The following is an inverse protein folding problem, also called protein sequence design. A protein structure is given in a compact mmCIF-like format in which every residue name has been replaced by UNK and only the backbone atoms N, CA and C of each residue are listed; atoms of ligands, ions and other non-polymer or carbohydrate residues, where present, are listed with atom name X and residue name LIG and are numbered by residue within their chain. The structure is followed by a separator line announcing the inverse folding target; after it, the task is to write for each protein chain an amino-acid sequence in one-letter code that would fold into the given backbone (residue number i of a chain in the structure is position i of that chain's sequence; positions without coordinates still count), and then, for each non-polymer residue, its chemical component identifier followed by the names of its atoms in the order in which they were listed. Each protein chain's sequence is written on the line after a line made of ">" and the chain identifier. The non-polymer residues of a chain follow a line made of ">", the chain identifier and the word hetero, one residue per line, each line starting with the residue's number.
data_IF_761997788424
#
_entry.id   IF_761997788424
#
_cell.length_a   1.000
_cell.length_b   1.000
_cell.length_c   1.000
_cell.angle_alpha   90.00
_cell.angle_beta   90.00
_cell.angle_gamma   90.00
#
_symmetry.space_group_name_H-M   'P 1'
#
loop_
_entity.id
_entity.type
_entity.pdbx_description
1 polymer ?
#
# COMPACT_ATOMS: atom_id res chain seq x y z
N UNK A 1 -23.18 6.49 -50.21
CA UNK A 1 -22.45 6.55 -49.23
C UNK A 1 -22.61 5.13 -48.18
N UNK A 2 -22.22 3.79 -48.79
CA UNK A 2 -21.90 2.65 -48.09
C UNK A 2 -21.16 1.64 -48.66
N UNK A 3 -19.95 2.38 -49.50
CA UNK A 3 -19.03 1.30 -50.12
C UNK A 3 -17.45 2.09 -49.73
N UNK A 4 -17.65 3.10 -49.01
CA UNK A 4 -16.05 3.84 -48.60
C UNK A 4 -15.59 3.17 -47.50
N UNK A 5 -16.30 2.86 -46.59
CA UNK A 5 -16.25 2.80 -44.86
C UNK A 5 -15.82 1.28 -44.72
N UNK A 6 -15.94 0.16 -45.22
CA UNK A 6 -15.48 -1.07 -45.95
C UNK A 6 -14.13 -1.20 -45.82
N UNK A 7 -13.47 0.10 -46.83
CA UNK A 7 -12.07 -0.83 -47.60
C UNK A 7 -11.05 0.22 -46.31
N UNK A 8 -11.40 1.03 -44.99
CA UNK A 8 -10.66 1.28 -44.12
C UNK A 8 -10.92 0.59 -43.13
N UNK A 9 -11.41 -0.29 -42.73
CA UNK A 9 -11.34 -1.38 -41.77
C UNK A 9 -10.39 -2.91 -42.33
N UNK A 10 -10.55 -2.87 -43.98
CA UNK A 10 -9.70 -3.42 -44.31
C UNK A 10 -8.25 -3.28 -44.90
N UNK A 11 -7.68 -1.90 -44.67
CA UNK A 11 -6.46 -1.37 -44.32
C UNK A 11 -5.84 -1.88 -43.57
N UNK A 12 -6.53 -1.41 -42.47
CA UNK A 12 -5.74 -1.62 -40.72
C UNK A 12 -5.28 -3.00 -40.50
N UNK A 13 -6.41 -4.12 -40.81
CA UNK A 13 -6.04 -5.00 -40.77
C UNK A 13 -5.04 -6.17 -41.43
N UNK A 14 -4.76 -5.26 -42.86
CA UNK A 14 -3.36 -5.71 -43.63
C UNK A 14 -2.07 -5.17 -43.28
N UNK A 15 -2.15 -3.44 -42.84
CA UNK A 15 -1.17 -2.78 -41.88
C UNK A 15 -0.68 -3.76 -40.77
N UNK A 16 -1.77 -4.47 -39.91
CA UNK A 16 -1.51 -5.26 -38.79
C UNK A 16 -0.79 -6.47 -38.94
N UNK A 17 -1.14 -7.33 -40.13
CA UNK A 17 -1.11 -8.27 -40.49
C UNK A 17 0.50 -8.11 -41.41
N UNK A 18 1.14 -7.05 -41.77
CA UNK A 18 2.60 -6.27 -42.86
C UNK A 18 3.23 -6.59 -41.38
N UNK A 19 3.13 -5.89 -39.96
CA UNK A 19 3.99 -5.62 -39.37
C UNK A 19 4.98 -6.54 -38.53
N UNK A 20 4.14 -7.90 -38.82
CA UNK A 20 4.84 -9.17 -38.00
C UNK A 20 5.15 -10.40 -39.31
N UNK A 21 5.30 -9.97 -40.71
CA UNK A 21 6.28 -10.75 -41.86
C UNK A 21 7.19 -10.46 -41.78
N UNK A 22 8.21 -11.30 -41.13
CA UNK A 22 9.66 -11.43 -40.96
C UNK A 22 10.06 -11.05 -39.30
N UNK A 23 9.21 -11.12 -38.79
CA UNK A 23 9.45 -11.09 -37.03
C UNK A 23 10.08 -12.47 -36.70
N UNK A 24 10.93 -13.50 -36.38
CA UNK A 24 11.30 -14.39 -35.80
C UNK A 24 10.33 -14.94 -34.89
N UNK A 25 9.96 -16.31 -34.78
CA UNK A 25 8.97 -16.81 -33.97
C UNK A 25 9.65 -16.90 -33.02
N UNK A 26 10.94 -16.73 -32.72
CA UNK A 26 12.01 -17.05 -31.31
C UNK A 26 11.68 -15.84 -30.50
N UNK A 27 11.64 -14.62 -31.41
CA UNK A 27 11.57 -13.20 -31.05
C UNK A 27 9.98 -12.94 -30.86
N UNK A 28 9.20 -13.05 -31.28
CA UNK A 28 7.98 -13.82 -30.55
C UNK A 28 7.71 -14.17 -29.26
N UNK A 29 8.55 -15.29 -29.03
CA UNK A 29 8.40 -16.41 -28.20
C UNK A 29 9.16 -15.42 -26.78
N UNK A 30 10.13 -14.77 -26.94
CA UNK A 30 11.32 -13.93 -26.62
C UNK A 30 10.55 -13.03 -25.52
N UNK A 31 9.76 -12.07 -26.23
CA UNK A 31 8.57 -10.96 -25.98
C UNK A 31 7.64 -11.65 -25.22
N UNK A 32 7.05 -13.05 -25.25
CA UNK A 32 5.73 -13.14 -24.53
C UNK A 32 6.87 -13.91 -23.32
N UNK A 33 7.31 -14.38 -22.92
CA UNK A 33 8.13 -14.65 -21.43
C UNK A 33 8.88 -13.35 -21.49
N UNK A 34 9.21 -12.26 -21.54
CA UNK A 34 9.62 -11.17 -20.91
C UNK A 34 8.60 -10.46 -20.53
N UNK A 35 7.35 -10.39 -21.11
CA UNK A 35 6.26 -10.09 -20.65
C UNK A 35 5.72 -10.94 -19.44
N UNK A 36 5.40 -12.12 -19.65
CA UNK A 36 5.15 -13.07 -18.64
C UNK A 36 6.23 -13.16 -17.11
N UNK A 37 7.51 -12.38 -17.46
CA UNK A 37 8.51 -12.81 -16.70
C UNK A 37 8.41 -10.90 -15.57
N UNK A 38 7.81 -10.24 -16.25
CA UNK A 38 7.74 -8.77 -16.02
C UNK A 38 6.27 -9.01 -15.11
N UNK A 39 4.96 -9.25 -15.58
CA UNK A 39 3.78 -9.42 -15.14
C UNK A 39 4.15 -10.48 -13.78
N UNK A 40 4.80 -11.58 -13.86
CA UNK A 40 4.95 -12.11 -12.36
C UNK A 40 6.25 -11.63 -11.53
N UNK A 41 7.02 -10.80 -11.73
CA UNK A 41 7.54 -9.81 -11.00
C UNK A 41 6.86 -8.34 -10.19
N UNK A 42 6.29 -8.04 -11.25
CA UNK A 42 4.81 -7.27 -10.91
C UNK A 42 4.00 -7.82 -9.86
N UNK A 43 3.62 -9.11 -9.81
CA UNK A 43 2.45 -9.97 -8.58
C UNK A 43 3.47 -10.05 -7.78
N UNK A 44 5.05 -10.72 -7.69
CA UNK A 44 5.42 -10.82 -6.28
C UNK A 44 6.46 -9.60 -5.47
N UNK A 45 6.04 -8.00 -6.70
CA UNK A 45 6.79 -7.06 -6.11
C UNK A 45 5.52 -6.25 -5.30
N UNK A 46 3.98 -6.78 -6.05
CA UNK A 46 2.21 -6.23 -5.45
C UNK A 46 2.77 -7.30 -4.15
N UNK A 47 2.94 -8.62 -4.13
CA UNK A 47 2.38 -9.07 -2.88
C UNK A 47 3.76 -8.85 -1.60
N UNK A 48 5.05 -8.05 -2.21
CA UNK A 48 5.58 -7.33 -0.82
C UNK A 48 5.19 -6.27 -0.21
N UNK A 49 4.25 -5.47 -0.87
CA UNK A 49 3.23 -4.31 -0.20
C UNK A 49 2.47 -4.36 0.75
N UNK A 50 1.52 -5.94 0.96
CA UNK A 50 1.34 -6.21 1.90
C UNK A 50 1.65 -6.84 3.17
N UNK A 51 1.26 -6.32 4.06
CA UNK A 51 2.30 -6.42 5.26
C UNK A 51 1.41 -7.56 6.53
N UNK A 52 1.19 -8.53 6.87
CA UNK A 52 0.70 -9.73 7.44
C UNK A 52 0.85 -9.29 8.99
N UNK A 53 0.51 -9.34 9.59
CA UNK A 53 0.37 -9.27 11.18
C UNK A 53 0.73 -10.03 11.90
N UNK A 54 2.03 -10.69 12.23
CA UNK A 54 2.21 -12.09 12.69
C UNK A 54 2.95 -11.66 14.05
N UNK A 55 2.93 -10.85 14.46
CA UNK A 55 3.16 -10.44 15.86
C UNK A 55 1.91 -11.45 16.93
N UNK A 56 2.63 -12.25 17.76
CA UNK A 56 1.45 -13.00 18.37
C UNK A 56 1.64 -12.61 19.59
N UNK A 57 3.00 -11.47 20.07
CA UNK A 57 3.45 -10.93 21.37
C UNK A 57 2.85 -9.74 21.60
N UNK A 58 1.99 -9.06 21.33
CA UNK A 58 1.18 -7.61 21.62
C UNK A 58 -0.03 -8.39 21.91
N UNK A 59 -0.23 -9.70 22.83
CA UNK A 59 -1.56 -9.71 23.73
C UNK A 59 -2.03 -8.29 24.45
N UNK A 60 -2.59 -7.14 23.96
CA UNK A 60 -3.06 -6.73 24.95
C UNK A 60 -4.38 -7.14 25.83
N UNK A 61 -4.06 -8.25 26.46
CA UNK A 61 -5.07 -9.65 27.15
C UNK A 61 -5.13 -8.65 28.57
N UNK A 62 -6.14 -8.17 28.78
CA UNK A 62 -6.56 -8.22 30.39
C UNK A 62 -5.90 -9.78 30.93
N UNK A 63 -5.65 -9.76 32.08
CA UNK A 63 -5.42 -10.87 33.12
C UNK A 63 -6.12 -12.22 33.56
N UNK A 64 -6.44 -12.54 32.45
CA UNK A 64 -7.32 -13.57 32.55
C UNK A 64 -6.85 -14.41 31.37
N UNK A 65 -5.91 -15.57 32.04
CA UNK A 65 -4.99 -16.38 31.81
C UNK A 65 -6.18 -17.81 31.24
N UNK A 66 -6.77 -17.50 30.00
CA UNK A 66 -7.94 -18.08 29.66
C UNK A 66 -6.58 -19.35 28.56
N UNK A 67 -6.91 -20.37 29.00
CA UNK A 67 -5.91 -22.06 28.56
C UNK A 67 -6.07 -21.53 26.76
N UNK A 68 -5.23 -21.14 26.49
CA UNK A 68 -4.76 -20.90 24.83
C UNK A 68 -4.61 -22.06 23.75
N UNK A 69 -4.69 -23.23 24.34
CA UNK A 69 -4.17 -24.23 23.97
C UNK A 69 -6.01 -24.71 23.27
N UNK A 70 -7.12 -24.18 24.02
CA UNK A 70 -8.29 -24.84 23.57
C UNK A 70 -8.86 -23.96 22.45
N UNK A 71 -8.45 -22.81 22.08
CA UNK A 71 -8.80 -21.94 21.38
C UNK A 71 -8.59 -22.41 19.97
N UNK A 72 -7.17 -22.40 19.95
CA UNK A 72 -6.42 -23.15 18.74
C UNK A 72 -7.08 -24.19 17.65
N UNK A 73 -7.58 -25.19 18.62
CA UNK A 73 -8.20 -26.62 18.21
C UNK A 73 -9.75 -26.72 17.90
N UNK A 74 -10.47 -25.31 18.00
CA UNK A 74 -12.59 -25.31 17.49
C UNK A 74 -11.79 -25.58 15.90
N UNK A 75 -13.13 -26.24 15.37
CA UNK A 75 -13.35 -26.71 14.36
C UNK A 75 -14.00 -25.54 13.43
N UNK A 76 -13.62 -25.19 12.18
CA UNK A 76 -14.47 -23.93 11.59
C UNK A 76 -15.49 -23.91 11.75
N UNK A 77 -16.72 -25.55 11.92
CA UNK A 77 -18.22 -24.99 12.60
C UNK A 77 -18.42 -24.33 13.79
N UNK A 78 -17.87 -24.70 15.03
CA UNK A 78 -17.95 -24.48 15.97
C UNK A 78 -17.32 -22.61 16.08
N UNK A 79 -16.49 -21.91 15.04
CA UNK A 79 -16.22 -20.86 15.06
C UNK A 79 -17.24 -20.18 14.98
N UNK A 80 -18.17 -20.25 13.67
CA UNK A 80 -19.02 -19.87 12.83
C UNK A 80 -20.38 -20.03 14.05
N UNK A 81 -20.45 -21.20 14.65
CA UNK A 81 -21.59 -20.77 15.36
C UNK A 81 -21.49 -20.07 16.87
N UNK A 82 -20.56 -20.17 17.00
CA UNK A 82 -20.29 -19.42 17.96
C UNK A 82 -19.59 -17.44 18.17
N UNK A 83 -19.46 -17.61 16.27
CA UNK A 83 -19.79 -15.84 16.25
C UNK A 83 -20.60 -15.40 15.91
N UNK A 84 -21.84 -16.29 15.30
CA UNK A 84 -22.93 -16.51 15.29
C UNK A 84 -24.18 -16.27 16.34
N UNK A 85 -23.60 -16.54 17.68
CA UNK A 85 -24.47 -16.45 19.11
C UNK A 85 -24.43 -15.47 19.43
N UNK A 86 -25.48 -15.41 20.10
CA UNK A 86 -26.05 -13.88 20.88
C UNK A 86 -25.23 -13.81 22.28
N UNK A 87 -24.10 -14.26 22.38
CA UNK A 87 -23.22 -14.48 23.49
C UNK A 87 -21.86 -12.99 23.19
N UNK A 88 -22.03 -12.16 23.66
CA UNK A 88 -20.51 -11.37 23.35
C UNK A 88 -18.84 -12.40 23.77
N UNK A 89 -19.04 -12.82 25.20
CA UNK A 89 -17.77 -13.92 25.08
C UNK A 89 -17.41 -15.12 24.26
N UNK A 90 -18.72 -15.59 23.61
CA UNK A 90 -18.52 -16.73 22.76
C UNK A 90 -18.19 -15.78 21.34
N UNK A 91 -18.77 -14.99 21.10
CA UNK A 91 -18.03 -13.85 19.98
C UNK A 91 -16.86 -13.70 19.88
N UNK A 92 -16.13 -13.39 21.10
CA UNK A 92 -15.31 -12.66 21.25
C UNK A 92 -14.18 -14.24 21.02
N UNK A 93 -14.21 -15.28 22.00
CA UNK A 93 -13.61 -16.62 21.53
C UNK A 93 -13.52 -17.33 20.54
N UNK A 94 -14.49 -16.74 19.26
CA UNK A 94 -14.47 -17.66 18.33
C UNK A 94 -14.00 -16.53 17.45
N UNK A 95 -14.02 -15.40 17.53
CA UNK A 95 -13.11 -14.41 16.72
C UNK A 95 -11.58 -14.54 16.82
N UNK A 96 -11.41 -14.93 17.74
CA UNK A 96 -9.90 -14.99 18.35
C UNK A 96 -9.46 -16.27 17.75
N UNK A 97 -9.87 -17.44 17.79
CA UNK A 97 -10.07 -18.90 17.15
C UNK A 97 -9.74 -18.64 15.66
N UNK A 98 -10.54 -17.73 14.82
CA UNK A 98 -10.42 -17.90 13.71
C UNK A 98 -9.46 -16.82 13.12
N UNK A 99 -9.02 -15.59 13.89
CA UNK A 99 -8.03 -14.96 13.85
C UNK A 99 -6.17 -15.87 13.68
N UNK A 100 -6.35 -16.25 15.02
CA UNK A 100 -5.51 -17.69 15.22
C UNK A 100 -5.38 -18.67 13.63
N UNK A 101 -6.29 -19.01 13.34
CA UNK A 101 -6.20 -20.06 12.06
C UNK A 101 -5.99 -19.00 11.27
N UNK A 102 -6.21 -18.10 10.77
CA UNK A 102 -5.34 -17.35 9.54
C UNK A 102 -4.09 -17.11 9.79
N UNK A 103 -4.02 -16.73 10.90
CA UNK A 103 -2.11 -16.17 11.18
C UNK A 103 -0.82 -17.94 11.17
N UNK A 104 -1.50 -18.77 11.14
CA UNK A 104 -0.82 -20.14 11.35
C UNK A 104 -0.11 -20.80 9.99
N UNK A 105 0.90 -19.93 9.45
CA UNK A 105 1.66 -20.48 8.12
C UNK A 105 1.87 -21.78 7.67
N UNK A 106 0.81 -22.41 7.39
CA UNK A 106 0.53 -24.43 7.01
C UNK A 106 0.31 -23.95 5.36
N UNK A 107 0.68 -24.52 4.72
CA UNK A 107 0.78 -24.56 3.45
C UNK A 107 -0.90 -24.98 3.05
N UNK A 108 -1.44 -25.72 4.07
CA UNK A 108 -2.74 -26.73 4.11
C UNK A 108 -4.20 -26.31 4.72
N UNK A 109 -3.92 -24.71 5.39
CA UNK A 109 -4.86 -24.05 6.00
C UNK A 109 -5.47 -23.74 4.46
N UNK A 110 -6.73 -23.63 4.22
CA UNK A 110 -7.65 -22.73 3.48
C UNK A 110 -8.42 -21.69 4.40
N UNK A 111 -7.42 -20.69 3.96
CA UNK A 111 -8.09 -18.93 4.22
C UNK A 111 -9.41 -19.02 3.54
N UNK A 112 -9.59 -19.55 1.86
CA UNK A 112 -10.39 -19.50 1.27
C UNK A 112 -11.72 -20.15 1.95
N UNK A 113 -11.52 -21.56 2.64
CA UNK A 113 -12.92 -22.18 3.28
C UNK A 113 -13.34 -21.39 4.65
N UNK A 114 -12.39 -20.74 4.97
CA UNK A 114 -12.27 -19.96 6.40
C UNK A 114 -13.77 -18.23 5.59
N UNK A 115 -13.22 -18.25 4.59
CA UNK A 115 -13.62 -16.97 4.12
C UNK A 115 -15.82 -17.52 3.52
N UNK A 116 -15.45 -19.03 2.34
CA UNK A 116 -16.31 -19.24 2.12
C UNK A 116 -17.65 -19.81 3.68
N UNK A 117 -16.88 -19.81 4.61
CA UNK A 117 -17.71 -20.10 6.10
C UNK A 117 -18.54 -19.00 6.32
N UNK A 118 -18.39 -17.50 5.83
CA UNK A 118 -19.34 -16.70 5.96
C UNK A 118 -18.59 -15.50 7.19
N UNK A 119 -17.12 -15.92 7.78
CA UNK A 119 -16.38 -15.31 8.75
C UNK A 119 -16.37 -13.41 8.11
N UNK A 120 -15.83 -13.39 6.83
CA UNK A 120 -15.76 -12.08 6.56
C UNK A 120 -17.18 -10.64 6.82
N UNK A 121 -18.63 -11.42 6.46
CA UNK A 121 -19.90 -10.41 6.49
C UNK A 121 -19.76 -10.42 8.46
N UNK A 122 -19.58 -11.70 8.66
CA UNK A 122 -19.68 -11.11 10.17
C UNK A 122 -18.80 -10.43 11.07
N UNK A 123 -17.07 -10.14 11.13
CA UNK A 123 -16.49 -9.95 11.33
C UNK A 123 -16.94 -8.32 10.73
N UNK A 124 -17.33 -7.97 9.60
CA UNK A 124 -17.86 -6.44 9.21
C UNK A 124 -18.89 -5.88 10.26
N UNK A 125 -19.68 -6.75 10.43
CA UNK A 125 -21.25 -6.45 11.31
C UNK A 125 -20.05 -5.99 12.61
N UNK A 126 -19.00 -6.97 13.32
CA UNK A 126 -18.56 -6.60 14.56
C UNK A 126 -17.07 -5.52 14.74
N UNK A 127 -17.19 -4.89 13.45
CA UNK A 127 -16.75 -3.41 13.65
C UNK A 127 -17.34 -2.52 13.97
N UNK A 128 -18.91 -2.77 14.04
CA UNK A 128 -19.78 -1.65 14.79
C UNK A 128 -19.99 -2.54 15.72
N UNK A 129 -20.13 -2.61 16.67
CA UNK A 129 -19.75 -3.20 17.79
C UNK A 129 -19.02 -2.42 18.76
N UNK A 130 -19.81 -0.63 18.65
CA UNK A 130 -18.94 -0.02 19.86
C UNK A 130 -18.85 -0.28 21.30
N UNK A 131 -19.97 -1.08 22.12
CA UNK A 131 -19.61 -1.60 22.85
C UNK A 131 -19.01 -2.30 23.44
N UNK A 132 -18.34 -3.37 22.16
CA UNK A 132 -17.13 -4.26 22.57
C UNK A 132 -15.64 -3.77 22.06
N UNK A 133 -14.66 -3.19 22.50
CA UNK A 133 -13.83 -2.64 21.74
C UNK A 133 -12.62 -3.98 21.60
N UNK A 134 -12.79 -4.85 22.35
CA UNK A 134 -12.20 -6.25 21.87
C UNK A 134 -12.89 -6.82 20.84
N UNK A 135 -13.96 -7.42 20.83
CA UNK A 135 -14.08 -7.83 19.83
C UNK A 135 -13.66 -7.43 17.83
N UNK A 136 -14.40 -5.47 18.45
CA UNK A 136 -13.52 -4.59 17.57
C UNK A 136 -12.03 -4.98 16.76
N UNK A 137 -11.30 -5.12 17.95
CA UNK A 137 -9.87 -5.42 17.33
C UNK A 137 -10.18 -6.42 16.80
N UNK A 138 -10.24 -8.00 17.43
CA UNK A 138 -10.07 -8.79 17.17
C UNK A 138 -11.14 -9.53 15.74
N UNK A 139 -12.09 -8.82 14.61
CA UNK A 139 -12.29 -8.54 14.27
C UNK A 139 -11.84 -7.41 13.04
N UNK A 140 -10.99 -6.57 13.33
CA UNK A 140 -10.63 -6.15 12.16
C UNK A 140 -8.87 -6.78 12.05
N UNK A 141 -8.63 -7.43 13.35
CA UNK A 141 -7.41 -8.66 12.52
C UNK A 141 -7.40 -9.41 11.90
N UNK A 142 -8.51 -10.00 12.55
CA UNK A 142 -9.29 -11.19 11.30
C UNK A 142 -9.43 -10.47 9.87
N UNK A 143 -9.84 -9.16 10.12
CA UNK A 143 -9.78 -9.00 8.24
C UNK A 143 -8.34 -8.13 7.44
N UNK A 144 -7.78 -7.84 8.83
CA UNK A 144 -5.93 -7.35 8.12
C UNK A 144 -5.50 -8.93 7.52
N UNK A 145 -5.66 -9.52 8.22
CA UNK A 145 -5.04 -10.87 7.92
C UNK A 145 -5.76 -11.64 6.46
N UNK A 146 -6.62 -11.36 6.30
CA UNK A 146 -7.58 -11.79 5.02
C UNK A 146 -6.86 -10.77 4.05
N UNK A 147 -6.95 -9.82 4.57
CA UNK A 147 -6.48 -8.42 3.36
C UNK A 147 -5.07 -8.72 2.86
N UNK A 148 -4.49 -9.29 3.83
CA UNK A 148 -2.62 -9.21 3.55
C UNK A 148 -2.57 -10.32 2.71
N UNK A 149 -3.44 -11.28 2.22
CA UNK A 149 -3.16 -12.28 1.02
C UNK A 149 -3.51 -11.83 -0.15
N UNK A 150 -4.24 -12.83 -1.18
CA UNK A 150 -4.48 -12.45 -2.70
C UNK A 150 -5.42 -11.27 -2.74
N UNK A 151 -5.19 -10.99 -4.12
CA UNK A 151 -6.06 -9.55 -4.59
C UNK A 151 -7.70 -10.65 -4.50
N UNK A 152 -8.36 -11.13 -4.35
CA UNK A 152 -9.17 -12.06 -4.29
C UNK A 152 -9.75 -11.98 -2.59
N UNK A 153 -8.90 -12.18 -2.01
CA UNK A 153 -8.98 -12.14 -0.52
C UNK A 153 -9.53 -11.24 -0.59
N UNK A 154 -8.47 -10.10 -0.89
CA UNK A 154 -9.18 -8.46 -0.55
C UNK A 154 -10.06 -8.06 -1.09
N UNK A 155 -10.76 -8.51 -2.28
CA UNK A 155 -11.80 -8.16 -2.90
C UNK A 155 -13.11 -8.33 -2.02
N UNK A 156 -12.58 -9.17 -1.69
CA UNK A 156 -14.01 -10.20 -0.48
C UNK A 156 -14.55 -9.03 0.55
N UNK A 157 -13.07 -8.66 1.34
CA UNK A 157 -13.27 -7.77 2.76
C UNK A 157 -13.66 -6.39 2.05
N UNK A 158 -13.46 -6.26 0.67
CA UNK A 158 -13.56 -4.98 0.00
C UNK A 158 -15.46 -5.08 -0.10
N UNK A 159 -15.50 -6.06 -0.86
CA UNK A 159 -17.00 -6.26 -1.20
C UNK A 159 -18.32 -6.44 0.16
N UNK A 160 -17.70 -6.79 0.65
CA UNK A 160 -18.29 -6.96 2.20
C UNK A 160 -18.45 -5.90 3.00
N UNK A 161 -18.11 -4.25 2.85
CA UNK A 161 -18.24 -3.39 3.15
C UNK A 161 -17.44 -2.81 4.31
N UNK A 162 -15.82 -3.17 4.15
CA UNK A 162 -15.13 -3.21 5.55
C UNK A 162 -14.30 -1.88 5.25
N UNK A 163 -14.37 -1.66 4.40
CA UNK A 163 -13.43 0.10 4.38
C UNK A 163 -14.17 1.37 5.22
N UNK A 164 -15.49 1.74 4.62
CA UNK A 164 -16.55 2.37 5.36
C UNK A 164 -16.51 2.81 6.90
N UNK A 165 -16.14 1.16 7.95
CA UNK A 165 -16.29 0.89 9.05
C UNK A 165 -14.63 0.99 9.37
N UNK A 166 -13.65 0.03 8.89
CA UNK A 166 -12.50 0.79 9.01
C UNK A 166 -12.45 2.15 9.26
N UNK A 167 -12.10 3.02 7.86
CA UNK A 167 -11.88 4.29 8.34
C UNK A 167 -12.83 5.12 9.62
N UNK A 168 -14.21 4.92 9.97
CA UNK A 168 -14.53 5.24 11.24
C UNK A 168 -13.94 4.82 12.09
N UNK A 169 -12.98 3.40 12.32
CA UNK A 169 -12.46 2.94 13.28
C UNK A 169 -11.13 3.87 13.51
N UNK A 170 -10.60 4.28 12.45
CA UNK A 170 -9.43 5.65 12.75
C UNK A 170 -9.91 6.41 13.64
N UNK A 171 -11.29 6.95 14.25
CA UNK A 171 -11.39 7.79 15.24
C UNK A 171 -11.87 7.26 16.37
N UNK A 172 -11.49 6.14 16.74
CA UNK A 172 -11.91 5.08 18.19
C UNK A 172 -11.01 5.71 19.50
N UNK A 173 -11.76 5.81 20.45
CA UNK A 173 -11.13 6.31 21.70
C UNK A 173 -9.97 5.62 22.36
N UNK A 174 -10.42 4.01 21.49
CA UNK A 174 -9.47 2.73 21.67
C UNK A 174 -7.96 3.03 20.98
N UNK A 175 -6.81 3.25 21.13
CA UNK A 175 -5.86 3.04 20.45
C UNK A 175 -5.71 1.85 19.83
N UNK A 176 -5.50 0.96 20.49
CA UNK A 176 -5.25 -0.68 19.93
C UNK A 176 -6.54 -0.45 18.27
N UNK A 177 -7.66 -0.51 18.70
CA UNK A 177 -8.93 -0.77 17.59
C UNK A 177 -8.34 0.36 16.31
N UNK A 178 -7.80 1.71 16.68
CA UNK A 178 -7.03 2.41 15.81
C UNK A 178 -5.98 1.86 15.00
N UNK A 179 -5.37 1.48 15.81
CA UNK A 179 -3.93 1.13 15.17
C UNK A 179 -4.41 -0.06 13.86
N UNK A 180 -5.33 -0.84 14.70
CA UNK A 180 -5.83 -2.37 14.17
C UNK A 180 -6.23 -2.05 12.61
N UNK A 181 -7.12 -0.83 12.32
CA UNK A 181 -7.80 -0.47 11.11
C UNK A 181 -6.65 0.24 10.23
N UNK A 182 -5.63 0.97 10.95
CA UNK A 182 -5.20 1.41 10.18
C UNK A 182 -4.31 0.49 8.98
N UNK A 183 -4.10 -0.44 9.83
CA UNK A 183 -2.91 -1.87 8.74
C UNK A 183 -4.09 -2.47 8.45
N UNK A 184 -5.57 -2.65 8.52
CA UNK A 184 -5.90 -3.09 7.70
C UNK A 184 -6.48 -2.15 6.15
N UNK A 185 -6.41 -0.94 6.26
CA UNK A 185 -6.82 0.13 5.22
C UNK A 185 -5.11 -0.03 4.81
N UNK A 186 -4.12 -0.14 5.28
CA UNK A 186 -3.00 -0.10 4.74
C UNK A 186 -2.37 -1.16 3.60
N UNK A 187 -3.17 -2.42 4.32
CA UNK A 187 -2.97 -3.49 3.51
C UNK A 187 -4.42 -3.21 1.81
N UNK A 188 -5.27 -2.54 2.14
CA UNK A 188 -6.41 -2.84 1.04
C UNK A 188 -5.98 -1.40 0.04
N UNK A 189 -5.65 -0.46 0.36
CA UNK A 189 -5.13 0.48 -0.11
C UNK A 189 -3.86 -0.29 -0.54
N UNK A 190 -3.11 -0.94 -0.66
CA UNK A 190 -1.40 -1.46 -1.29
C UNK A 190 -2.36 -2.49 -2.80
N UNK A 191 -3.42 -3.28 -2.19
CA UNK A 191 -3.60 -4.13 -3.38
C UNK A 191 -3.55 -3.60 -4.67
N UNK A 192 -4.57 -2.21 -5.20
CA UNK A 192 -5.07 -2.61 -6.47
C UNK A 192 -5.50 -1.04 -6.48
N UNK A 193 -5.23 -0.24 -7.67
CA UNK A 193 -6.01 1.29 -7.69
C UNK A 193 -7.11 1.62 -7.18
N UNK A 194 -8.38 0.37 -7.41
CA UNK A 194 -9.84 0.30 -7.62
C UNK A 194 -9.93 0.36 -5.60
N UNK A 195 -9.37 -0.59 -4.89
CA UNK A 195 -9.36 -0.54 -3.48
C UNK A 195 -8.76 0.63 -2.62
N UNK A 196 -7.39 1.44 -3.37
CA UNK A 196 -7.18 2.23 -2.76
C UNK A 196 -7.88 3.53 -2.98
N UNK A 197 -8.83 3.90 -3.93
CA UNK A 197 -9.36 4.98 -4.34
C UNK A 197 -10.85 5.09 -3.39
N UNK A 198 -11.20 3.64 -3.46
CA UNK A 198 -12.35 3.34 -2.46
C UNK A 198 -12.15 4.18 -0.68
N UNK A 199 -10.78 3.73 -0.60
CA UNK A 199 -9.93 3.85 0.65
C UNK A 199 -10.22 5.75 1.07
N UNK A 200 -9.34 6.04 -0.12
CA UNK A 200 -9.48 7.89 -0.49
C UNK A 200 -11.10 8.33 -0.08
N UNK A 201 -11.68 7.92 -0.82
CA UNK A 201 -13.54 8.27 -1.11
C UNK A 201 -14.24 8.10 0.13
N UNK A 202 -13.89 7.23 0.98
CA UNK A 202 -14.65 6.99 2.33
C UNK A 202 -13.70 7.96 3.60
N UNK A 203 -12.64 8.97 2.87
CA UNK A 203 -12.21 10.14 4.05
C UNK A 203 -11.12 9.52 4.82
N UNK A 204 -10.48 8.64 4.42
CA UNK A 204 -9.01 7.74 5.07
C UNK A 204 -7.98 8.98 4.94
N UNK A 205 -7.67 9.82 4.11
CA UNK A 205 -6.38 10.39 4.16
C UNK A 205 -6.79 11.62 5.28
N UNK A 206 -7.69 12.37 5.65
CA UNK A 206 -7.75 13.23 6.62
C UNK A 206 -7.83 12.58 7.89
N UNK A 207 -8.35 11.68 8.22
CA UNK A 207 -8.35 11.24 9.20
C UNK A 207 -7.16 10.47 9.74
N UNK A 208 -6.17 10.13 8.66
CA UNK A 208 -4.80 9.21 8.75
C UNK A 208 -3.90 10.41 8.99
N UNK A 209 -4.16 11.27 8.97
CA UNK A 209 -3.07 13.06 9.04
C UNK A 209 -3.34 13.41 10.19
N UNK A 210 -4.60 13.20 10.51
CA UNK A 210 -5.04 13.45 12.47
C UNK A 210 -4.27 12.70 13.71
N UNK A 211 -3.70 11.07 12.67
CA UNK A 211 -2.61 10.41 13.60
C UNK A 211 -1.30 10.86 14.12
N UNK A 212 -0.97 11.56 13.36
CA UNK A 212 0.42 11.80 13.08
C UNK A 212 0.54 13.40 14.04
N UNK A 213 0.66 12.62 15.39
CA UNK A 213 1.02 13.27 16.54
C UNK A 213 2.24 13.25 17.13
N UNK A 214 3.00 14.71 18.22
CA UNK A 214 4.19 14.68 18.70
C UNK A 214 4.35 13.34 19.49
N UNK A 215 2.97 13.51 20.00
CA UNK A 215 2.60 11.90 21.12
C UNK A 215 2.42 10.61 20.32
N UNK A 216 2.58 10.51 19.24
CA UNK A 216 2.26 9.26 18.49
C UNK A 216 3.74 8.57 18.68
N UNK A 217 3.14 6.93 19.37
CA UNK A 217 4.71 6.38 19.12
C UNK A 217 5.55 5.88 17.60
N UNK A 218 6.15 5.20 18.03
CA UNK A 218 7.25 5.16 16.66
C UNK A 218 6.57 4.34 15.88
N UNK A 219 6.51 2.99 16.44
CA UNK A 219 6.07 1.81 16.03
C UNK A 219 4.23 2.18 15.07
N UNK A 220 3.63 2.98 15.95
CA UNK A 220 2.24 3.25 15.14
C UNK A 220 2.56 3.89 14.14
N UNK A 221 3.61 5.44 14.33
CA UNK A 221 3.40 5.89 12.99
C UNK A 221 4.12 5.24 12.10
N UNK A 222 4.84 4.71 12.12
CA UNK A 222 5.68 3.32 11.14
C UNK A 222 4.15 2.97 10.06
N UNK A 223 3.51 2.46 10.51
CA UNK A 223 1.98 1.79 10.24
C UNK A 223 1.39 3.20 10.00
N UNK A 224 0.94 4.22 10.32
CA UNK A 224 0.30 5.35 9.63
C UNK A 224 1.33 5.88 8.22
N UNK A 225 2.43 5.80 8.35
CA UNK A 225 3.14 7.02 6.98
C UNK A 225 3.11 5.47 6.17
N UNK A 226 3.35 4.11 6.32
CA UNK A 226 3.29 3.22 5.45
C UNK A 226 1.68 3.29 4.33
N UNK A 227 0.96 3.22 5.37
CA UNK A 227 -0.79 3.68 4.91
C UNK A 227 -0.70 4.74 3.93
N UNK A 228 -0.26 5.51 4.60
CA UNK A 228 -0.26 6.52 3.87
C UNK A 228 0.84 7.01 2.44
N UNK A 229 1.82 5.86 2.53
CA UNK A 229 2.22 6.14 1.19
C UNK A 229 2.24 5.17 0.24
N UNK A 230 1.20 4.07 0.73
CA UNK A 230 0.29 3.08 -0.01
C UNK A 230 -0.94 3.77 -0.64
N UNK A 231 -1.86 4.91 0.15
CA UNK A 231 -2.47 5.95 -0.27
C UNK A 231 -2.44 7.07 -1.47
N UNK A 232 -0.83 7.23 -1.80
CA UNK A 232 -0.06 7.81 -2.71
C UNK A 232 0.87 7.33 -3.58
N UNK A 233 0.22 6.01 -4.23
CA UNK A 233 1.10 5.02 -4.89
C UNK A 233 0.35 5.30 -6.65
N UNK A 234 1.43 5.49 -7.24
CA UNK A 234 0.64 6.27 -8.56
C UNK A 234 0.99 4.83 -9.50
N UNK A 235 0.08 3.66 -8.87
CA UNK A 235 -0.21 2.34 -9.97
C UNK A 235 -1.86 3.16 -11.11
N UNK A 236 -1.58 2.85 -12.15
CA UNK A 236 -2.67 2.75 -13.29
C UNK A 236 -4.04 2.71 -12.64
N UNK A 237 -4.93 3.47 -12.48
CA UNK A 237 -4.81 4.78 -13.10
C UNK A 237 -4.74 5.77 -11.25
N UNK A 238 -3.33 6.99 -11.54
CA UNK A 238 -3.06 7.65 -10.78
C UNK A 238 -4.42 8.02 -9.49
N UNK A 239 -4.19 8.08 -7.85
CA UNK A 239 -5.14 8.54 -6.81
C UNK A 239 -4.92 9.89 -7.34
N UNK A 240 -6.58 10.24 -7.29
CA UNK A 240 -6.65 11.90 -6.89
C UNK A 240 -5.61 12.53 -6.79
N UNK A 241 -5.25 13.67 -6.94
CA UNK A 241 -4.24 14.45 -6.49
C UNK A 241 -4.83 15.49 -5.22
N UNK A 242 -6.10 16.13 -5.99
CA UNK A 242 -6.52 16.86 -4.85
C UNK A 242 -6.84 16.31 -3.18
N UNK A 243 -7.11 14.72 -3.00
CA UNK A 243 -6.60 14.05 -2.25
C UNK A 243 -5.51 14.14 -1.28
N UNK A 244 -4.38 13.54 -2.08
CA UNK A 244 -3.18 12.87 -1.57
C UNK A 244 -2.25 14.05 -1.41
N UNK A 245 -2.37 15.46 -2.67
CA UNK A 245 -1.75 16.50 -2.00
C UNK A 245 -2.00 16.85 -0.40
N UNK A 246 -3.16 16.75 0.06
CA UNK A 246 -2.82 16.99 1.49
C UNK A 246 -2.00 16.49 2.33
N UNK A 247 -1.28 15.25 2.15
CA UNK A 247 -0.20 14.62 2.78
C UNK A 247 1.04 15.40 2.60
N UNK A 248 1.27 16.69 1.57
CA UNK A 248 2.38 16.88 1.60
C UNK A 248 3.04 18.18 3.07
N UNK A 249 1.97 18.78 3.55
CA UNK A 249 2.70 19.42 5.14
C UNK A 249 2.94 18.57 5.88
N UNK A 250 2.54 17.37 5.79
CA UNK A 250 3.05 16.04 7.25
C UNK A 250 4.38 15.60 6.86
N UNK A 251 4.40 14.97 5.40
CA UNK A 251 5.69 14.30 4.66
C UNK A 251 6.86 15.20 4.83
N UNK A 252 6.61 16.72 4.73
CA UNK A 252 7.80 17.65 4.76
C UNK A 252 8.04 17.32 6.26
N UNK A 253 6.90 17.39 7.37
CA UNK A 253 7.57 17.45 8.48
C UNK A 253 8.57 16.17 9.08
N UNK A 254 7.59 14.82 8.53
CA UNK A 254 8.29 13.01 8.57
C UNK A 254 9.80 12.97 8.49
N UNK A 255 10.03 13.83 6.84
CA UNK A 255 11.64 14.03 6.77
C UNK A 255 12.53 14.56 7.30
N UNK A 256 12.17 14.93 8.86
CA UNK A 256 13.25 15.05 9.83
C UNK A 256 12.98 14.25 11.17
N UNK A 257 12.31 13.04 11.00
CA UNK A 257 12.35 12.18 12.44
C UNK A 257 13.64 11.47 12.19
N UNK A 258 13.91 11.12 12.93
CA UNK A 258 15.22 10.14 12.87
C UNK A 258 14.95 8.98 12.34
N UNK A 259 13.72 8.50 12.78
CA UNK A 259 12.98 6.92 12.10
C UNK A 259 13.35 6.66 11.11
N UNK A 260 14.71 5.18 10.64
CA UNK A 260 14.24 5.47 9.30
C UNK A 260 13.78 4.52 8.49
N UNK A 261 12.73 3.79 9.40
CA UNK A 261 11.09 3.28 8.53
C UNK A 261 10.24 4.37 7.63
N UNK A 262 10.28 5.42 9.19
CA UNK A 262 8.99 6.83 9.12
C UNK A 262 9.89 7.23 7.20
N UNK A 263 11.09 7.57 7.61
CA UNK A 263 11.72 8.46 6.74
C UNK A 263 11.57 7.59 5.11
N UNK A 264 12.11 6.40 4.87
CA UNK A 264 11.46 5.58 4.20
C UNK A 264 10.53 5.22 3.10
N UNK A 265 9.31 5.24 4.16
CA UNK A 265 7.80 5.17 3.69
C UNK A 265 7.57 6.57 3.20
N UNK A 266 7.64 7.63 3.74
CA UNK A 266 7.43 9.21 3.34
C UNK A 266 8.63 9.40 2.47
N UNK A 267 9.80 9.17 1.96
CA UNK A 267 10.72 9.32 0.64
C UNK A 267 9.85 8.15 -0.66
N UNK A 268 9.19 7.67 0.19
CA UNK A 268 8.18 6.56 -1.13
C UNK A 268 7.11 7.29 -1.57
N UNK A 269 6.62 7.60 -0.80
CA UNK A 269 5.26 8.75 -0.72
C UNK A 269 5.43 9.81 -1.69
N UNK A 270 6.46 10.84 -1.46
CA UNK A 270 6.84 11.70 -2.30
C UNK A 270 7.33 11.22 -3.42
N UNK A 271 7.96 10.44 -3.81
CA UNK A 271 8.52 9.72 -4.80
C UNK A 271 7.07 10.09 -6.02
N UNK A 272 6.41 9.17 -5.50
CA UNK A 272 5.01 8.64 -5.78
C UNK A 272 4.13 9.83 -6.14
N UNK A 273 4.19 10.96 -5.36
CA UNK A 273 3.81 11.90 -5.86
C UNK A 273 4.42 13.00 -7.08
N UNK A 274 5.36 13.24 -6.78
CA UNK A 274 6.61 13.89 -8.18
C UNK A 274 6.70 13.03 -9.44
N UNK A 275 5.84 11.25 -9.06
CA UNK A 275 5.40 11.01 -10.83
C UNK A 275 4.27 11.53 -11.95
N UNK A 276 4.60 12.30 -11.75
CA UNK A 276 3.54 13.18 -12.11
C UNK A 276 3.74 14.52 -13.44
N UNK A 277 2.42 15.07 -13.50
CA UNK A 277 2.28 16.80 -14.69
C UNK A 277 3.72 17.32 -13.51
N UNK A 278 3.68 18.67 -14.38
CA UNK A 278 4.80 19.77 -13.96
C UNK A 278 4.14 20.10 -12.50
N UNK A 279 2.25 20.55 -12.01
CA UNK A 279 2.07 20.90 -11.30
C UNK A 279 2.03 20.03 -10.29
N UNK A 280 2.03 18.81 -10.24
CA UNK A 280 2.22 17.46 -9.42
C UNK A 280 3.27 17.89 -8.56
N UNK A 281 4.59 17.98 -9.42
CA UNK A 281 6.10 18.31 -9.09
C UNK A 281 6.29 19.59 -8.44
N UNK A 282 5.35 20.74 -8.69
CA UNK A 282 5.52 22.00 -7.88
C UNK A 282 4.69 22.24 -6.79
N UNK A 283 3.62 21.59 -6.67
CA UNK A 283 2.77 21.02 -5.41
C UNK A 283 3.84 20.74 -4.40
N UNK A 284 4.71 19.30 -4.42
CA UNK A 284 6.16 18.91 -4.01
C UNK A 284 6.92 20.27 -3.53
N UNK A 285 7.40 20.72 -4.41
CA UNK A 285 8.85 21.70 -4.32
C UNK A 285 8.31 23.02 -3.22
N UNK A 286 6.56 23.06 -3.74
CA UNK A 286 6.36 24.26 -2.77
C UNK A 286 6.15 23.57 -1.23
N UNK A 287 5.65 22.21 -0.70
CA UNK A 287 5.53 22.00 0.33
C UNK A 287 7.27 21.66 0.86
N UNK A 288 8.58 22.56 0.41
CA UNK A 288 9.65 22.20 0.89
C UNK A 288 10.20 21.47 0.75
N UNK A 289 9.94 19.74 0.80
CA UNK A 289 11.15 19.17 0.70
C UNK A 289 12.33 18.57 0.00
N UNK A 290 12.79 19.40 -0.96
CA UNK A 290 13.71 19.75 -1.81
C UNK A 290 14.74 19.62 -1.01
N UNK A 291 15.39 20.57 -0.05
CA UNK A 291 16.41 20.63 0.16
C UNK A 291 16.85 19.47 0.99
N UNK A 292 16.10 19.07 2.08
CA UNK A 292 15.78 17.98 2.83
C UNK A 292 15.84 16.59 1.92
N UNK A 293 15.45 16.09 0.63
CA UNK A 293 15.98 15.28 -0.38
C UNK A 293 16.87 15.07 -0.54
N UNK A 294 17.18 15.96 -1.42
CA UNK A 294 18.96 16.28 -1.24
C UNK A 294 19.86 15.64 0.11
N UNK A 295 19.44 15.91 1.42
CA UNK A 295 20.70 15.68 2.25
C UNK A 295 20.72 14.36 2.43
N UNK A 296 19.29 13.50 2.28
CA UNK A 296 18.88 12.13 2.62
C UNK A 296 19.51 11.57 1.46
N UNK A 297 20.12 11.73 0.25
CA UNK A 297 21.16 10.91 -0.92
C UNK A 297 22.42 10.97 -0.23
N UNK A 298 22.80 11.51 1.22
CA UNK A 298 23.89 11.08 1.84
C UNK A 298 23.85 10.23 2.81
N UNK A 299 22.37 9.43 2.76
CA UNK A 299 22.06 8.58 4.01
C UNK A 299 22.86 7.08 3.75
N UNK A 300 23.10 6.34 4.54
CA UNK A 300 23.84 5.42 4.56
C UNK A 300 22.82 3.73 4.03
N UNK A 301 21.64 4.03 4.17
CA UNK A 301 20.77 2.99 4.49
C UNK A 301 19.89 3.26 3.21
N UNK A 302 20.64 2.06 2.37
CA UNK A 302 19.99 2.31 0.84
C UNK A 302 18.48 2.50 0.86
N UNK A 303 18.14 1.96 1.94
CA UNK A 303 16.14 2.15 2.06
C UNK A 303 15.75 3.46 1.65
N UNK A 304 16.28 4.32 1.97
CA UNK A 304 16.08 5.63 2.54
C UNK A 304 16.64 5.89 1.54
N UNK A 305 17.54 5.47 0.47
CA UNK A 305 18.09 6.76 -0.59
C UNK A 305 17.16 6.35 -1.91
N UNK A 306 17.30 5.08 -1.87
CA UNK A 306 16.31 4.55 -3.11
C UNK A 306 15.47 5.68 -3.57
N UNK A 307 14.16 5.74 -2.60
CA UNK A 307 13.41 6.72 -3.40
C UNK A 307 13.54 8.33 -2.88
N UNK A 308 14.67 8.24 -2.20
CA UNK A 308 14.98 9.83 -2.27
C UNK A 308 15.84 10.46 -3.56
N UNK A 309 16.02 9.42 -3.55
CA UNK A 309 16.83 9.38 -5.55
C UNK A 309 16.11 9.68 -6.27
N UNK A 310 15.05 8.76 -5.86
CA UNK A 310 13.35 8.34 -7.32
C UNK A 310 13.05 9.93 -7.15
N UNK A 311 12.64 10.75 -6.04
CA UNK A 311 11.79 11.59 -6.06
C UNK A 311 12.43 12.75 -6.51
N UNK A 312 14.27 12.72 -5.96
CA UNK A 312 14.69 13.95 -6.71
C UNK A 312 15.02 13.70 -8.59
N UNK A 313 15.04 12.65 -8.75
CA UNK A 313 14.81 12.47 -9.92
C UNK A 313 13.71 12.68 -10.95
N UNK A 314 12.68 12.36 -10.22
CA UNK A 314 11.21 12.89 -11.19
C UNK A 314 11.45 14.36 -10.95
N UNK A 315 11.34 15.23 -9.75
CA UNK A 315 11.52 16.86 -9.32
C UNK A 315 12.69 17.45 -10.79
N UNK A 316 13.26 16.74 -11.17
CA UNK A 316 14.75 17.18 -12.45
C UNK A 316 14.08 17.27 -13.64
N UNK A 317 13.10 16.19 -13.85
CA UNK A 317 12.38 16.04 -14.97
C UNK A 317 11.15 17.03 -15.48
N UNK A 318 10.68 17.78 -14.34
CA UNK A 318 10.13 18.90 -14.80
C UNK A 318 10.97 19.99 -15.40
N UNK A 319 10.03 21.46 -15.30
CA UNK A 319 10.62 22.45 -16.33
C UNK A 319 12.07 23.42 -15.80
N UNK A 320 12.26 23.98 -16.53
CA UNK A 320 13.64 24.48 -16.12
C UNK A 320 13.62 25.35 -14.76
N UNK A 321 12.59 25.94 -14.00
CA UNK A 321 12.33 26.66 -12.93
C UNK A 321 12.41 25.79 -11.62
N UNK A 322 11.96 24.53 -12.13
CA UNK A 322 12.54 23.15 -11.15
C UNK A 322 13.55 22.64 -10.91
N UNK A 323 13.96 22.45 -12.41
CA UNK A 323 15.28 22.17 -12.77
C UNK A 323 16.06 23.33 -12.05
N UNK A 324 16.29 24.75 -11.94
CA UNK A 324 17.36 25.55 -11.38
C UNK A 324 16.63 25.82 -10.13
N UNK A 325 16.23 25.36 -9.07
CA UNK A 325 16.13 25.23 -7.68
C UNK A 325 17.91 24.59 -7.81
N UNK A 326 18.83 26.21 -7.28
CA UNK A 326 20.11 26.38 -7.63
C UNK A 326 20.88 25.28 -7.23
N UNK A 327 20.20 24.41 -5.90
CA UNK A 327 20.92 23.57 -5.15
C UNK A 327 20.92 22.15 -6.06
N UNK A 328 19.96 21.55 -6.11
CA UNK A 328 19.87 20.27 -6.98
C UNK A 328 21.09 20.21 -7.85
N UNK A 329 21.75 20.87 -9.09
CA UNK A 329 22.77 20.68 -9.87
C UNK A 329 24.12 20.36 -9.55
N UNK A 330 24.51 21.07 -8.12
CA UNK A 330 26.16 21.13 -7.93
C UNK A 330 26.11 19.65 -7.32
N UNK A 331 25.21 19.81 -6.09
CA UNK A 331 25.06 18.47 -5.44
C UNK A 331 25.26 16.84 -5.89
N UNK A 332 24.02 16.77 -6.89
CA UNK A 332 23.64 15.82 -7.67
C UNK A 332 25.09 15.03 -8.30
N UNK A 333 25.99 15.83 -8.68
CA UNK A 333 27.07 15.98 -9.87
C UNK A 333 28.21 15.70 -9.18
N UNK A 334 28.52 16.02 -7.52
CA UNK A 334 29.17 16.00 -6.65
C UNK A 334 29.27 14.53 -5.97
N UNK A 335 27.74 13.50 -5.70
CA UNK A 335 27.38 12.77 -5.30
C UNK A 335 27.80 11.63 -6.38
N UNK A 336 27.01 12.02 -7.50
CA UNK A 336 27.11 10.56 -8.25
C UNK A 336 28.39 10.76 -9.06
N UNK A 337 29.69 11.93 -9.09
CA UNK A 337 31.35 11.63 -9.16
C UNK A 337 31.64 11.12 -8.25
N UNK A 338 31.69 11.35 -6.64
CA UNK A 338 32.28 10.74 -5.81
C UNK A 338 32.04 9.37 -5.05
N UNK A 339 30.29 8.73 -5.17
CA UNK A 339 30.79 7.36 -4.42
C UNK A 339 29.74 6.31 -5.51
N UNK A 340 28.90 6.41 -6.71
CA UNK A 340 28.52 5.86 -7.05
C UNK A 340 29.85 5.41 -8.85
N UNK A 341 30.18 4.45 -8.25
CA UNK A 341 31.19 3.71 -9.81
C UNK A 341 30.20 2.53 -10.40
N UNK A 342 28.98 3.01 -10.64
CA UNK A 342 28.09 2.15 -11.32
C UNK A 342 27.55 2.67 -12.60
N UNK A 343 28.04 2.86 -13.71
CA UNK A 343 27.96 3.53 -14.88
C UNK A 343 26.67 3.31 -15.41
N UNK A 344 25.40 2.61 -15.16
CA UNK A 344 24.39 2.38 -15.58
C UNK A 344 23.31 3.75 -15.33
N UNK A 345 23.30 3.95 -13.90
CA UNK A 345 22.53 5.22 -13.47
C UNK A 345 22.91 6.64 -14.47
N UNK A 346 24.04 7.26 -14.67
CA UNK A 346 24.61 8.20 -14.82
C UNK A 346 24.23 8.32 -16.89
N UNK A 347 23.62 7.24 -17.37
CA UNK A 347 23.86 7.31 -18.77
C UNK A 347 22.47 7.93 -19.52
N UNK A 348 21.61 8.35 -18.73
CA UNK A 348 20.23 9.39 -18.68
C UNK A 348 20.99 10.15 -18.50
N UNK A 349 21.70 10.91 -17.73
CA UNK A 349 22.08 12.35 -17.71
C UNK A 349 22.98 12.64 -18.83
N UNK A 350 23.46 11.62 -19.58
CA UNK A 350 24.16 13.05 -21.18
C UNK A 350 23.74 13.11 -22.39
N UNK A 351 22.31 12.39 -22.22
CA UNK A 351 21.63 12.53 -23.54
C UNK A 351 20.81 13.93 -23.60
N UNK A 352 20.46 14.76 -23.07
CA UNK A 352 20.14 16.08 -23.01
C UNK A 352 20.96 17.59 -22.83
N UNK A 353 22.31 17.07 -23.61
CA UNK A 353 22.93 18.04 -24.26
C UNK A 353 22.75 18.78 -25.50
#
# INVERSE_FOLDING_TARGET
>A
MKFLQTDMLCRSNRLTSFKNKGKDVDEMRRRRKEVSVELRKARKDDQLLKRRNLSAEDDWTLPLQENIQSVADMTIEAIIEGMDSGDDHLQLISTKAARKKLSRNTKTLPIDALIESGIVPRCVEFLSRFDNPSLQFEASWTLTNIASGTSEQTDTVVKCGAVPKLVQLLGSSYMHVTEQAVWALGNIAGDCPTSRDLVLKFGAMPALLELIKPDTTASFLRNVVWTLSNLCRNNHPPPPFDIVQMSLPSFSRLLHYSDMDVLADACWALSYLTDGTNDKIQAVVDAGVVPRLVELLGASKVTVLTPALRAVGNIVTGNDVQVCCHFLLIDITYLLVCEYKDTSVVRNFRVNR
#
